data_IF_820354933832
#
_entry.id   IF_820354933832
#
_cell.length_a   1.000
_cell.length_b   1.000
_cell.length_c   1.000
_cell.angle_alpha   90.00
_cell.angle_beta   90.00
_cell.angle_gamma   90.00
#
_symmetry.space_group_name_H-M   'P 1'
#
loop_
_entity.id
_entity.type
_entity.pdbx_description
1 polymer ?
#
# COMPACT_ATOMS: atom_id res chain seq x y z
N UNK A 1 -67.25 10.38 29.45
CA UNK A 1 -67.77 10.04 28.57
C UNK A 1 -67.55 10.88 26.93
N UNK A 2 -67.07 9.63 26.02
CA UNK A 2 -67.19 9.47 24.76
C UNK A 2 -67.73 10.52 23.78
N UNK A 3 -66.69 10.93 23.00
CA UNK A 3 -67.14 10.15 21.58
C UNK A 3 -66.29 10.97 20.34
N UNK A 4 -65.28 10.01 19.70
CA UNK A 4 -64.87 10.12 18.52
C UNK A 4 -65.26 11.29 17.20
N UNK A 5 -64.51 11.18 16.09
CA UNK A 5 -64.62 11.31 14.62
C UNK A 5 -64.52 12.95 14.23
N UNK A 6 -63.67 13.15 13.16
CA UNK A 6 -63.36 12.16 11.98
C UNK A 6 -62.10 12.65 11.65
N UNK A 7 -61.42 11.70 10.81
CA UNK A 7 -60.63 11.97 9.61
C UNK A 7 -60.89 12.39 8.81
N UNK A 8 -60.00 13.52 8.40
CA UNK A 8 -59.38 13.84 6.60
C UNK A 8 -58.42 13.90 6.21
N UNK A 9 -58.52 12.90 5.25
CA UNK A 9 -57.29 12.48 4.05
C UNK A 9 -56.73 13.86 2.88
N UNK A 10 -56.09 14.72 3.55
CA UNK A 10 -54.85 14.79 2.58
C UNK A 10 -54.44 15.14 1.57
N UNK A 11 -54.51 14.11 0.79
CA UNK A 11 -53.49 13.05 -0.10
C UNK A 11 -52.44 13.99 -1.04
N UNK A 12 -51.21 14.84 -0.26
CA UNK A 12 -50.40 15.24 -0.87
C UNK A 12 -49.60 14.74 -1.60
N UNK A 13 -49.86 14.07 -3.22
CA UNK A 13 -49.17 13.56 -3.86
C UNK A 13 -47.85 13.93 -4.45
N UNK A 14 -46.40 14.34 -3.75
CA UNK A 14 -45.34 14.47 -3.78
C UNK A 14 -44.80 13.31 -4.47
N UNK A 15 -44.32 12.91 -6.08
CA UNK A 15 -43.57 12.66 -6.83
C UNK A 15 -42.28 12.65 -6.12
N UNK A 16 -42.00 11.35 -5.15
CA UNK A 16 -40.63 11.24 -4.83
C UNK A 16 -39.95 10.65 -5.96
N UNK A 17 -39.57 11.61 -7.39
CA UNK A 17 -38.55 11.40 -8.37
C UNK A 17 -37.20 10.31 -8.12
N UNK A 18 -37.38 9.05 -8.17
CA UNK A 18 -36.21 8.07 -7.36
C UNK A 18 -34.66 9.11 -8.48
N UNK A 19 -33.43 9.25 -7.77
CA UNK A 19 -32.77 9.22 -8.30
C UNK A 19 -31.82 8.74 -9.42
N UNK A 20 -32.41 8.57 -10.73
CA UNK A 20 -31.99 7.87 -11.30
C UNK A 20 -30.87 7.92 -11.78
N UNK A 21 -29.93 6.50 -11.28
CA UNK A 21 -29.07 6.47 -12.39
C UNK A 21 -28.03 6.87 -13.24
N UNK A 22 -26.65 6.60 -12.70
CA UNK A 22 -25.44 6.68 -13.26
C UNK A 22 -24.88 7.80 -13.63
N UNK A 23 -23.68 8.29 -13.07
CA UNK A 23 -22.08 8.18 -13.76
C UNK A 23 -21.46 8.16 -12.12
N UNK A 24 -21.21 7.28 -11.39
CA UNK A 24 -19.96 7.11 -10.45
C UNK A 24 -18.98 7.07 -11.74
N UNK A 25 -18.45 8.10 -12.13
CA UNK A 25 -16.91 8.10 -12.66
C UNK A 25 -15.68 7.55 -12.29
N UNK A 26 -15.47 6.55 -12.84
CA UNK A 26 -14.74 5.49 -12.56
C UNK A 26 -13.45 6.45 -12.33
N UNK A 27 -12.82 6.44 -11.08
CA UNK A 27 -11.66 7.19 -10.71
C UNK A 27 -10.56 6.53 -11.90
N UNK A 28 -10.72 7.33 -13.02
CA UNK A 28 -9.43 6.86 -13.85
C UNK A 28 -7.80 6.61 -13.15
N UNK A 29 -7.50 5.30 -13.25
CA UNK A 29 -5.87 5.04 -12.52
C UNK A 29 -4.99 5.22 -13.51
N UNK A 30 -4.36 6.59 -12.99
CA UNK A 30 -3.40 7.06 -13.96
C UNK A 30 -1.60 6.69 -13.01
N UNK A 31 -0.85 5.85 -13.58
CA UNK A 31 0.22 5.60 -12.71
C UNK A 31 1.13 6.86 -12.90
N UNK A 32 1.01 7.40 -14.07
CA UNK A 32 2.38 8.36 -13.89
C UNK A 32 2.05 9.28 -12.51
N UNK A 33 0.72 9.13 -12.28
CA UNK A 33 0.28 10.05 -10.48
C UNK A 33 0.94 9.43 -9.71
N UNK A 34 1.77 8.39 -9.64
CA UNK A 34 2.18 7.50 -8.46
C UNK A 34 3.59 8.27 -7.89
N UNK A 35 3.86 8.22 -6.93
CA UNK A 35 4.43 8.72 -5.75
C UNK A 35 5.65 7.52 -5.75
N UNK A 36 6.82 7.87 -6.18
CA UNK A 36 8.03 6.93 -6.11
C UNK A 36 8.25 7.30 -4.68
N UNK A 37 8.50 8.22 -4.23
CA UNK A 37 9.10 8.56 -2.35
C UNK A 37 8.60 7.19 -1.54
N UNK A 38 8.87 6.15 -1.16
CA UNK A 38 8.26 5.65 0.40
C UNK A 38 7.77 6.56 1.33
N UNK A 39 7.98 6.93 1.66
CA UNK A 39 7.67 7.95 2.76
C UNK A 39 6.69 8.74 2.08
N UNK A 40 6.70 9.16 1.35
CA UNK A 40 5.09 10.42 0.62
C UNK A 40 3.93 9.51 0.20
N UNK A 41 3.86 8.41 0.17
CA UNK A 41 2.94 7.57 -0.59
C UNK A 41 1.56 7.39 0.58
N UNK A 42 0.86 7.85 -0.11
CA UNK A 42 -0.55 7.34 0.85
C UNK A 42 -0.82 5.52 1.38
N UNK A 43 -1.15 5.26 2.34
CA UNK A 43 -1.29 3.66 2.50
C UNK A 43 -2.66 3.50 1.74
N UNK A 44 -2.10 1.71 0.95
CA UNK A 44 -2.76 1.37 0.03
C UNK A 44 -4.19 0.89 0.53
N UNK A 45 -4.76 0.47 2.03
CA UNK A 45 -5.86 0.45 2.30
C UNK A 45 -6.85 1.91 2.72
N UNK A 46 -5.88 3.25 2.20
CA UNK A 46 -6.76 4.53 2.19
C UNK A 46 -7.11 4.42 0.93
N UNK A 47 -6.71 3.78 -0.02
CA UNK A 47 -6.74 3.84 -1.87
C UNK A 47 -7.76 4.01 -1.51
N UNK A 48 -8.97 4.00 -3.01
CA UNK A 48 -9.81 3.46 -2.93
C UNK A 48 -10.13 2.30 -3.65
N UNK A 49 -11.10 0.80 -3.28
CA UNK A 49 -10.84 -0.56 -3.30
C UNK A 49 -10.68 -0.65 -4.87
N UNK A 50 -11.51 -0.84 -5.54
CA UNK A 50 -11.66 -0.33 -7.13
C UNK A 50 -10.52 0.17 -7.55
N UNK A 51 -9.55 0.61 -7.23
CA UNK A 51 -7.84 1.07 -7.56
C UNK A 51 -7.21 0.41 -7.02
N UNK A 52 -7.40 -0.67 -5.82
CA UNK A 52 -5.84 -0.53 -5.09
C UNK A 52 -5.53 -1.94 -6.21
N UNK A 53 -5.49 -2.80 -6.49
CA UNK A 53 -4.81 -3.41 -7.43
C UNK A 53 -3.92 -3.12 -8.70
N UNK A 54 -4.74 -1.78 -8.84
CA UNK A 54 -4.04 -1.36 -10.38
C UNK A 54 -2.92 -0.52 -9.19
N UNK A 55 -2.94 -0.08 -8.50
CA UNK A 55 -1.92 0.94 -7.55
C UNK A 55 -0.77 -0.17 -7.44
N UNK A 56 -1.36 -1.24 -6.97
CA UNK A 56 0.03 -2.45 -6.63
C UNK A 56 0.23 -2.72 -7.92
N UNK A 57 -0.26 -3.36 -8.77
CA UNK A 57 0.44 -3.94 -10.32
C UNK A 57 1.71 -2.18 -11.04
N UNK A 58 0.86 -1.36 -10.53
CA UNK A 58 2.18 -0.21 -11.15
C UNK A 58 3.53 0.21 -10.39
N UNK A 59 2.94 -0.13 -8.95
CA UNK A 59 3.99 0.12 -8.10
C UNK A 59 5.22 -1.70 -8.13
N UNK A 60 4.49 -2.33 -8.60
CA UNK A 60 5.74 -3.84 -8.62
C UNK A 60 6.29 -3.44 -9.98
N UNK A 61 5.13 -2.86 -11.19
CA UNK A 61 6.16 -2.65 -12.46
C UNK A 61 7.42 -1.83 -12.18
N UNK A 62 6.65 -0.65 -11.79
CA UNK A 62 8.12 0.24 -11.15
C UNK A 62 8.83 -0.27 -10.22
N UNK A 63 8.86 -0.89 -9.44
CA UNK A 63 9.97 -1.49 -8.70
C UNK A 63 10.64 -0.93 -7.34
N UNK A 64 11.31 -0.99 -6.64
CA UNK A 64 11.49 -0.33 -5.29
C UNK A 64 11.94 1.06 -5.38
N UNK A 65 12.04 2.11 -4.91
CA UNK A 65 12.60 3.29 -5.23
C UNK A 65 14.21 3.28 -4.30
N UNK A 66 15.00 3.16 -4.95
CA UNK A 66 16.13 2.72 -4.90
C UNK A 66 17.54 3.77 -5.35
N UNK A 67 17.57 4.97 -4.55
CA UNK A 67 18.27 5.95 -5.44
C UNK A 67 19.39 6.09 -5.57
N UNK A 68 20.15 5.33 -6.71
CA UNK A 68 21.85 4.81 -6.94
C UNK A 68 22.63 6.46 -6.64
N UNK A 69 22.19 7.80 -7.85
CA UNK A 69 22.73 8.87 -7.59
C UNK A 69 22.44 9.36 -6.77
N UNK A 70 22.30 9.20 -5.19
CA UNK A 70 21.80 10.20 -4.16
C UNK A 70 23.13 9.85 -2.91
N UNK A 71 23.19 11.20 -2.34
CA UNK A 71 24.31 11.27 -1.39
C UNK A 71 23.64 11.09 0.12
N UNK A 72 23.59 9.80 0.75
CA UNK A 72 22.38 9.55 1.86
C UNK A 72 23.32 10.33 2.93
N UNK A 73 22.58 11.54 3.55
CA UNK A 73 22.64 12.39 4.89
C UNK A 73 23.31 11.08 6.26
N UNK A 74 24.27 12.08 6.43
CA UNK A 74 25.00 11.40 7.52
C UNK A 74 24.13 11.40 8.90
N UNK A 75 23.35 10.56 10.33
CA UNK A 75 23.40 11.05 11.22
C UNK A 75 24.20 10.95 12.19
N UNK A 76 24.46 11.53 13.15
CA UNK A 76 24.83 11.17 14.68
C UNK A 76 24.94 10.51 15.79
N UNK A 77 25.49 9.30 15.76
CA UNK A 77 25.53 8.25 17.08
C UNK A 77 26.45 7.94 17.66
N UNK A 78 26.56 8.89 18.82
CA UNK A 78 27.27 9.08 19.53
C UNK A 78 28.66 9.71 19.22
N UNK A 79 29.73 9.13 18.56
CA UNK A 79 30.90 9.89 18.38
C UNK A 79 30.88 9.13 16.52
N UNK A 80 29.85 8.62 16.12
CA UNK A 80 30.32 7.92 14.57
C UNK A 80 29.39 8.57 14.07
N UNK A 81 29.18 9.09 12.76
CA UNK A 81 28.67 9.37 11.38
C UNK A 81 28.00 8.36 10.43
N UNK A 82 27.05 7.85 10.39
CA UNK A 82 26.32 6.69 10.01
C UNK A 82 25.12 7.25 9.05
N UNK A 83 24.80 6.70 7.56
CA UNK A 83 24.25 6.73 6.97
C UNK A 83 23.44 5.50 6.30
N UNK A 84 22.32 5.69 5.21
CA UNK A 84 21.58 4.76 4.39
C UNK A 84 23.54 4.33 3.74
N UNK A 85 23.61 2.68 3.13
CA UNK A 85 24.22 2.69 2.43
C UNK A 85 23.91 2.30 1.50
N UNK A 86 24.69 2.27 0.07
CA UNK A 86 23.97 1.98 -1.19
C UNK A 86 24.43 0.45 -1.07
N UNK A 87 25.04 -0.28 -0.72
CA UNK A 87 25.38 -1.48 -0.62
C UNK A 87 24.15 -2.60 -0.15
N UNK A 88 23.62 -1.90 0.82
CA UNK A 88 22.06 -2.41 1.06
C UNK A 88 20.85 -2.79 0.64
N UNK A 89 20.75 -2.38 -0.60
CA UNK A 89 20.32 -2.42 -1.83
C UNK A 89 20.34 -3.51 -2.53
N UNK A 90 21.53 -3.84 -2.82
CA UNK A 90 22.21 -5.16 -3.16
C UNK A 90 21.88 -6.28 -2.36
N UNK A 91 22.12 -6.00 -1.48
CA UNK A 91 21.61 -7.06 -0.07
C UNK A 91 20.49 -7.76 -0.06
N UNK A 92 19.30 -6.09 -0.33
CA UNK A 92 18.15 -6.26 0.37
C UNK A 92 16.86 -6.01 -1.09
N UNK A 93 16.82 -6.84 -2.29
CA UNK A 93 16.00 -6.57 -3.09
C UNK A 93 14.84 -5.89 -2.85
N UNK A 94 14.06 -5.30 -2.03
CA UNK A 94 12.77 -5.19 -1.75
C UNK A 94 12.97 -3.56 -0.88
N UNK A 95 13.94 -3.40 -0.27
CA UNK A 95 14.71 -2.09 0.44
C UNK A 95 14.69 -1.22 -0.34
N UNK A 96 13.43 -0.08 0.14
CA UNK A 96 13.66 1.21 -0.45
C UNK A 96 13.73 2.19 0.36
N UNK A 97 14.22 3.26 0.25
CA UNK A 97 15.16 4.44 0.81
C UNK A 97 13.89 5.80 0.21
N UNK A 98 13.64 6.61 1.81
CA UNK A 98 12.45 8.09 1.32
C UNK A 98 13.68 8.90 1.29
N UNK A 99 14.26 9.68 0.21
CA UNK A 99 15.05 10.83 0.45
C UNK A 99 14.52 11.60 1.33
N UNK A 100 12.97 12.35 1.10
CA UNK A 100 12.14 13.32 1.91
C UNK A 100 12.20 13.03 3.62
N UNK A 101 12.02 11.71 3.61
CA UNK A 101 12.21 11.53 5.56
C UNK A 101 13.64 10.99 5.90
N UNK A 102 15.09 10.77 5.18
CA UNK A 102 15.91 9.74 5.61
C UNK A 102 15.63 8.87 6.00
N UNK A 103 14.40 7.72 5.54
CA UNK A 103 13.81 6.44 5.94
C UNK A 103 14.17 5.79 5.21
N UNK A 104 14.23 4.30 5.67
CA UNK A 104 14.42 2.83 4.75
C UNK A 104 13.12 2.20 4.82
N UNK A 105 12.20 1.39 4.27
CA UNK A 105 10.70 0.98 3.36
C UNK A 105 11.09 -0.52 3.03
N UNK A 106 10.16 -1.10 2.91
CA UNK A 106 10.28 -2.08 1.93
C UNK A 106 8.70 -2.31 1.20
N UNK A 107 9.05 -2.31 -0.06
CA UNK A 107 7.79 -2.39 -1.35
C UNK A 107 7.18 -3.20 -1.47
N UNK A 108 7.17 -4.53 -0.89
CA UNK A 108 6.49 -5.38 -1.17
C UNK A 108 5.52 -5.74 0.67
N UNK A 109 6.20 -4.98 1.72
CA UNK A 109 5.30 -4.78 2.95
C UNK A 109 4.54 -3.90 3.24
N UNK A 110 5.07 -2.56 2.18
CA UNK A 110 3.91 -1.58 1.95
C UNK A 110 2.58 -2.28 1.28
N UNK A 111 2.93 -2.96 0.20
CA UNK A 111 1.71 -3.18 -1.22
C UNK A 111 1.19 -4.16 -0.23
N UNK A 112 1.31 -5.21 0.81
CA UNK A 112 1.07 -6.20 1.00
C UNK A 112 0.92 -6.74 2.51
N UNK A 113 0.90 -5.67 3.01
CA UNK A 113 1.14 -5.05 4.57
C UNK A 113 -0.20 -6.20 5.12
N UNK A 114 0.37 -7.07 6.08
CA UNK A 114 -0.52 -7.86 6.94
C UNK A 114 -1.45 -7.05 7.57
N UNK A 115 -2.90 -8.13 7.60
CA UNK A 115 -3.49 -7.15 8.10
C UNK A 115 -4.08 -8.28 9.57
N UNK A 116 -2.94 -7.39 10.40
CA UNK A 116 -2.60 -8.08 11.99
C UNK A 116 -3.67 -6.82 12.57
N UNK A 117 -4.52 -7.16 13.96
CA UNK A 117 -4.87 -6.44 15.00
C UNK A 117 -3.75 -5.33 15.03
N UNK A 118 -4.51 -3.65 15.01
CA UNK A 118 -3.98 -2.34 15.23
C UNK A 118 -3.44 -2.25 15.81
N UNK A 119 -2.16 -2.97 17.01
CA UNK A 119 -1.68 -2.83 18.50
C UNK A 119 -0.31 -3.89 18.36
N UNK A 120 -0.54 -4.72 17.19
CA UNK A 120 0.29 -6.13 17.09
C UNK A 120 2.35 -5.31 16.46
N UNK A 121 1.91 -3.93 17.01
CA UNK A 121 3.74 -3.17 16.95
C UNK A 121 3.74 -2.74 15.49
N UNK A 122 4.47 -1.31 15.58
CA UNK A 122 4.83 -0.45 14.54
C UNK A 122 4.84 -1.18 13.32
N UNK A 123 4.42 -0.67 12.21
CA UNK A 123 4.85 -1.33 11.11
C UNK A 123 5.70 -0.32 10.20
N UNK A 124 7.01 -0.85 10.82
CA UNK A 124 8.19 0.22 10.54
C UNK A 124 8.63 0.09 9.58
N UNK A 125 8.48 -1.01 8.76
CA UNK A 125 8.69 -1.21 7.13
C UNK A 125 7.70 -0.76 5.91
N UNK A 126 6.66 -0.71 6.18
CA UNK A 126 5.51 -0.19 5.69
C UNK A 126 4.82 0.99 5.69
N UNK A 127 5.18 1.72 6.74
CA UNK A 127 4.03 2.95 7.67
C UNK A 127 5.45 3.78 7.74
N UNK A 128 6.21 3.73 8.60
CA UNK A 128 7.01 4.46 9.64
C UNK A 128 8.23 4.53 8.92
N UNK A 129 8.68 4.06 8.45
CA UNK A 129 10.19 3.71 7.98
C UNK A 129 11.14 3.69 9.10
N UNK A 130 12.26 3.34 8.92
CA UNK A 130 13.67 2.76 9.68
C UNK A 130 14.68 3.68 9.73
N UNK A 131 15.31 4.25 10.54
CA UNK A 131 16.10 4.97 9.93
C UNK A 131 17.45 4.75 11.32
N UNK A 132 17.46 3.88 11.75
CA UNK A 132 18.48 3.47 12.92
C UNK A 132 19.69 3.05 12.35
N UNK A 133 20.60 3.89 11.82
CA UNK A 133 21.86 3.48 10.42
C UNK A 133 22.78 2.81 11.59
N UNK A 134 22.65 2.42 12.64
CA UNK A 134 23.40 1.97 13.75
C UNK A 134 23.23 0.11 13.83
N UNK A 135 21.77 0.02 13.24
CA UNK A 135 21.59 -1.05 13.59
C UNK A 135 21.40 -1.80 12.07
N UNK A 136 21.13 -1.20 10.83
CA UNK A 136 20.90 -1.69 9.80
C UNK A 136 20.61 -2.74 9.37
N UNK A 137 21.79 -3.21 9.45
CA UNK A 137 22.56 -4.71 8.94
C UNK A 137 21.75 -5.92 9.57
N UNK A 138 21.24 -5.63 11.46
CA UNK A 138 20.88 -6.37 11.74
C UNK A 138 19.34 -6.60 11.72
N UNK A 139 18.83 -5.74 11.76
CA UNK A 139 17.45 -4.98 11.17
C UNK A 139 16.51 -5.86 9.97
N UNK A 140 17.79 -5.48 8.93
CA UNK A 140 16.95 -5.90 7.79
C UNK A 140 17.61 -7.43 7.59
N UNK A 141 18.37 -7.97 8.26
CA UNK A 141 18.48 -9.39 7.88
C UNK A 141 17.38 -9.96 8.55
N UNK A 142 17.12 -9.47 10.16
CA UNK A 142 15.81 -9.82 10.91
C UNK A 142 14.41 -9.82 10.29
N UNK A 143 14.14 -8.30 9.47
CA UNK A 143 12.72 -8.88 9.01
C UNK A 143 12.68 -9.43 7.65
N UNK A 144 13.69 -9.99 7.10
CA UNK A 144 13.72 -10.80 5.72
C UNK A 144 13.70 -11.82 6.13
N UNK A 145 14.59 -12.39 7.08
CA UNK A 145 15.04 -13.82 8.09
C UNK A 145 14.25 -14.27 8.87
N UNK A 146 13.39 -13.78 9.33
CA UNK A 146 12.68 -14.04 10.74
C UNK A 146 11.60 -15.19 10.25
N UNK A 147 11.83 -15.61 10.38
CA UNK A 147 9.91 -17.14 10.87
C UNK A 147 8.78 -15.87 10.85
N UNK A 148 7.93 -16.46 10.34
CA UNK A 148 6.59 -15.50 10.29
C UNK A 148 7.10 -13.98 10.22
N UNK A 149 7.81 -13.80 10.08
CA UNK A 149 8.09 -11.39 9.63
C UNK A 149 6.79 -11.19 8.79
N UNK A 150 6.76 -10.30 9.16
CA UNK A 150 5.75 -9.97 7.89
C UNK A 150 6.01 -9.57 6.85
N UNK A 151 7.64 -9.48 6.12
CA UNK A 151 7.93 -9.61 5.05
C UNK A 151 7.72 -11.10 4.20
N UNK A 152 7.52 -12.45 5.05
CA UNK A 152 7.52 -13.38 4.54
C UNK A 152 6.13 -13.31 4.13
N UNK A 153 4.99 -13.02 4.91
CA UNK A 153 3.79 -13.09 4.50
C UNK A 153 3.37 -12.13 3.65
N UNK A 154 3.91 -11.16 3.38
CA UNK A 154 3.97 -9.79 2.35
C UNK A 154 4.06 -10.13 1.02
N UNK A 155 5.46 -11.36 1.52
CA UNK A 155 6.08 -12.32 -0.03
C UNK A 155 5.33 -12.94 -0.79
N UNK A 156 4.21 -13.95 -0.09
CA UNK A 156 3.53 -15.26 -0.26
C UNK A 156 2.59 -14.40 -0.96
N UNK A 157 1.49 -13.10 -0.46
CA UNK A 157 0.88 -12.65 -1.14
C UNK A 157 1.06 -11.94 -2.13
N UNK A 158 2.30 -11.11 -2.62
CA UNK A 158 2.92 -10.53 -3.59
C UNK A 158 2.93 -11.99 -4.47
N UNK A 159 3.79 -13.11 -4.37
CA UNK A 159 3.43 -14.54 -5.03
C UNK A 159 1.87 -14.47 -5.49
N UNK A 160 1.07 -14.70 -4.85
CA UNK A 160 -0.04 -15.06 -4.65
C UNK A 160 -0.92 -14.09 -5.93
N UNK A 161 -1.08 -12.75 -5.56
CA UNK A 161 -1.30 -11.64 -6.54
C UNK A 161 -0.50 -11.87 -7.97
N UNK A 162 0.86 -12.10 -8.04
CA UNK A 162 1.34 -12.69 -9.71
C UNK A 162 0.72 -13.64 -10.34
N UNK A 163 0.56 -14.81 -9.57
CA UNK A 163 0.13 -16.06 -10.16
C UNK A 163 -1.47 -15.99 -10.63
N UNK A 164 -2.30 -14.66 -9.72
CA UNK A 164 -3.35 -14.74 -10.31
C UNK A 164 -3.72 -13.90 -11.67
N UNK A 165 -2.70 -13.14 -12.13
CA UNK A 165 -2.73 -12.44 -13.23
C UNK A 165 -2.25 -13.57 -14.49
N UNK A 166 -1.41 -14.34 -13.95
CA UNK A 166 -1.14 -15.49 -15.21
C UNK A 166 -2.13 -16.49 -15.52
N UNK A 167 -3.00 -16.91 -14.27
CA UNK A 167 -4.19 -17.55 -14.61
C UNK A 167 -5.37 -17.32 -15.43
N UNK A 168 -5.66 -15.85 -15.25
CA UNK A 168 -6.32 -14.94 -15.40
C UNK A 168 -5.62 -14.41 -16.95
N UNK A 169 -4.62 -14.60 -17.21
CA UNK A 169 -4.26 -13.83 -18.92
C UNK A 169 -4.35 -15.59 -19.62
N UNK A 170 -3.81 -16.56 -19.27
CA UNK A 170 -3.71 -17.89 -19.59
C UNK A 170 -4.89 -18.50 -19.97
N UNK A 171 -6.31 -17.85 -19.43
CA UNK A 171 -7.31 -18.35 -19.84
C UNK A 171 -8.23 -17.47 -21.02
N UNK A 172 -8.30 -16.59 -21.06
CA UNK A 172 -8.16 -15.19 -21.89
C UNK A 172 -7.37 -15.40 -23.40
N UNK A 173 -6.27 -15.86 -23.18
CA UNK A 173 -5.12 -16.43 -24.14
C UNK A 173 -6.25 -17.96 -24.76
N UNK A 174 -6.93 -18.98 -23.98
CA UNK A 174 -7.05 -20.72 -24.37
C UNK A 174 -8.65 -20.03 -25.19
N UNK A 175 -9.47 -18.85 -25.01
CA UNK A 175 -11.03 -18.71 -25.19
C UNK A 175 -11.09 -17.99 -26.60
N UNK A 176 -10.15 -17.83 -27.46
CA UNK A 176 -9.64 -16.39 -28.70
C UNK A 176 -8.84 -17.76 -29.88
N UNK A 177 -8.97 -19.17 -29.00
CA UNK A 177 -8.57 -19.97 -30.16
C UNK A 177 -9.59 -21.22 -30.95
#
# INVERSE_FOLDING_TARGET
MDKFLTKTSTHVNVGVESPTSNKRACVEFNPENLISDPGRREQIEECNVNIRDQVRRAYLTKGPCQPLNYEFPKTQYGIERKSFQKSWVKEFDRLEYSIKYDRAYCLWCYLFKPNRAYNSGRDVFSATGFNNWKRALEVFRDHIGSFGSSHNEATRRCQAFKNQKQSVSHILSCTWT
#
